data_IF_363683617559
#
_entry.id   IF_363683617559
#
_cell.length_a   1.000
_cell.length_b   1.000
_cell.length_c   1.000
_cell.angle_alpha   90.00
_cell.angle_beta   90.00
_cell.angle_gamma   90.00
#
_symmetry.space_group_name_H-M   'P 1'
#
loop_
_entity.id
_entity.type
_entity.pdbx_description
1 polymer ?
#
# COMPACT_ATOMS: atom_id res chain seq x y z
N UNK A 1 27.47 37.44 -0.09
CA UNK A 1 28.07 36.73 -0.37
C UNK A 1 27.28 35.46 -0.92
N UNK A 2 27.00 35.10 -1.63
CA UNK A 2 25.28 34.36 -2.68
C UNK A 2 25.73 33.00 -2.07
N UNK A 3 24.74 32.46 -1.29
CA UNK A 3 24.58 30.73 -1.83
C UNK A 3 22.97 30.73 -2.10
N UNK A 4 22.56 31.01 -3.80
CA UNK A 4 21.97 30.31 -4.39
C UNK A 4 22.22 28.81 -4.04
N UNK A 5 21.07 28.62 -3.01
CA UNK A 5 20.66 27.06 -2.45
C UNK A 5 19.40 26.59 -3.83
N UNK A 6 20.10 26.24 -4.64
CA UNK A 6 19.53 25.56 -6.09
C UNK A 6 18.20 24.25 -5.29
N UNK A 7 17.52 24.88 -5.12
CA UNK A 7 16.03 24.00 -4.72
C UNK A 7 16.11 22.63 -5.12
N UNK A 8 16.65 22.18 -4.51
CA UNK A 8 17.05 20.23 -4.95
C UNK A 8 15.53 19.79 -5.31
N UNK A 9 15.51 19.43 -6.26
CA UNK A 9 14.16 18.80 -7.34
C UNK A 9 13.82 17.80 -6.08
N UNK A 10 12.68 17.21 -5.19
CA UNK A 10 12.34 16.36 -4.52
C UNK A 10 12.54 14.75 -5.16
N UNK A 11 13.13 13.66 -4.40
CA UNK A 11 12.90 12.84 -5.09
C UNK A 11 11.84 12.19 -4.58
N UNK A 12 10.67 11.17 -5.53
CA UNK A 12 9.63 10.56 -5.05
C UNK A 12 9.62 9.17 -4.88
N UNK A 13 9.18 8.94 -3.88
CA UNK A 13 8.63 7.29 -3.78
C UNK A 13 7.47 7.43 -4.32
N UNK A 14 6.87 6.49 -5.10
CA UNK A 14 5.13 6.06 -5.42
C UNK A 14 5.39 4.45 -4.42
N UNK A 15 4.42 4.46 -3.54
CA UNK A 15 4.25 3.33 -3.41
C UNK A 15 2.97 2.63 -3.87
N UNK A 16 2.97 1.82 -4.71
CA UNK A 16 1.27 1.12 -4.75
C UNK A 16 0.83 0.17 -4.02
N UNK A 17 -0.43 0.46 -3.60
CA UNK A 17 -0.40 -0.76 -2.50
C UNK A 17 -2.23 -1.12 -3.04
N UNK A 18 -2.28 -2.72 -2.94
CA UNK A 18 -4.12 -2.72 -2.37
C UNK A 18 -3.78 -3.37 -1.46
N UNK A 19 -5.21 -3.49 -0.30
CA UNK A 19 -5.22 -3.91 0.96
C UNK A 19 -5.28 -5.41 1.20
N UNK A 20 -5.92 -5.93 0.10
CA UNK A 20 -5.97 -7.76 0.19
C UNK A 20 -4.57 -8.18 0.19
N UNK A 21 -3.43 -7.64 -0.12
CA UNK A 21 -2.00 -7.82 0.03
C UNK A 21 -1.62 -7.80 1.45
N UNK A 22 -0.90 -8.82 2.07
CA UNK A 22 -0.59 -8.70 3.16
C UNK A 22 1.28 -8.39 2.96
N UNK A 23 1.90 -8.71 2.28
CA UNK A 23 2.78 -7.92 2.04
C UNK A 23 3.13 -6.60 1.28
N UNK A 24 1.86 -6.08 0.83
CA UNK A 24 1.75 -4.80 0.52
C UNK A 24 1.55 -4.03 2.10
N UNK A 25 0.85 -4.62 2.90
CA UNK A 25 0.73 -3.97 4.21
C UNK A 25 2.45 -4.25 5.12
N UNK A 26 3.36 -5.06 4.70
CA UNK A 26 4.76 -5.17 5.64
C UNK A 26 5.43 -4.08 4.57
N UNK A 27 5.30 -4.16 3.91
CA UNK A 27 6.19 -2.80 3.01
C UNK A 27 5.26 -1.45 2.93
N UNK A 28 4.26 -1.60 3.25
CA UNK A 28 3.81 -0.05 4.00
C UNK A 28 4.47 0.29 5.01
N UNK A 29 3.91 -0.31 6.04
CA UNK A 29 4.70 0.08 7.94
C UNK A 29 5.95 0.11 7.38
N UNK A 30 7.23 -0.84 6.43
CA UNK A 30 7.76 -0.76 6.58
C UNK A 30 8.60 0.33 6.25
N UNK A 31 7.79 1.03 4.67
CA UNK A 31 8.56 2.04 4.37
C UNK A 31 8.56 3.57 5.59
N UNK A 32 7.16 3.47 5.77
CA UNK A 32 6.16 4.82 6.37
C UNK A 32 7.34 4.69 7.89
N UNK A 33 7.70 3.61 8.38
CA UNK A 33 9.21 3.93 9.54
C UNK A 33 10.33 4.74 9.66
N UNK A 34 10.52 4.99 8.15
CA UNK A 34 11.41 5.83 7.34
C UNK A 34 10.97 6.89 7.10
N UNK A 35 10.35 7.43 7.28
CA UNK A 35 9.54 8.94 6.57
C UNK A 35 10.25 9.98 6.63
N UNK A 36 10.38 10.49 8.55
CA UNK A 36 11.27 11.13 8.87
C UNK A 36 13.01 11.48 8.02
N UNK A 37 13.40 10.41 8.13
CA UNK A 37 14.69 10.19 7.81
C UNK A 37 14.52 9.98 6.19
N UNK A 38 13.53 9.49 5.63
CA UNK A 38 12.80 9.79 3.68
C UNK A 38 13.09 11.94 3.77
N UNK A 39 12.41 12.55 4.45
CA UNK A 39 12.41 13.87 4.45
C UNK A 39 13.54 14.45 4.62
N UNK A 40 14.28 14.14 5.72
CA UNK A 40 15.90 14.53 5.82
C UNK A 40 16.42 14.61 4.22
N UNK A 41 16.24 13.62 3.50
CA UNK A 41 17.25 13.58 2.35
C UNK A 41 16.14 14.12 1.11
N UNK A 42 15.44 14.87 1.64
CA UNK A 42 13.92 15.20 0.52
C UNK A 42 13.70 14.92 -0.33
N UNK A 43 12.94 13.50 -0.19
CA UNK A 43 12.58 12.39 -0.49
C UNK A 43 11.02 12.24 -0.48
N UNK A 44 10.29 12.38 -0.97
CA UNK A 44 8.44 12.39 -0.61
C UNK A 44 7.82 11.27 -1.38
N UNK A 45 7.45 10.73 0.26
CA UNK A 45 6.58 9.22 -0.22
C UNK A 45 5.68 9.76 -0.32
N UNK A 46 4.77 8.62 -1.33
CA UNK A 46 3.52 9.28 -2.07
C UNK A 46 2.48 7.82 -1.87
N UNK A 47 1.39 7.91 -1.34
CA UNK A 47 0.44 6.27 -1.33
C UNK A 47 -0.44 6.19 -1.95
N UNK A 48 -0.29 5.21 -3.01
CA UNK A 48 -0.94 5.44 -4.15
C UNK A 48 -1.92 3.81 -3.99
N UNK A 49 -3.26 4.04 -3.59
CA UNK A 49 -3.74 3.17 -3.49
C UNK A 49 -4.16 2.37 -5.15
N UNK A 50 -3.92 1.50 -5.50
CA UNK A 50 -4.00 0.63 -6.89
C UNK A 50 -5.10 -0.30 -6.52
N UNK A 51 -5.40 -1.33 -8.20
CA UNK A 51 -6.31 -2.45 -7.87
C UNK A 51 -5.41 -3.46 -8.07
N UNK A 52 -5.12 -4.60 -7.48
CA UNK A 52 -4.71 -5.91 -7.93
C UNK A 52 -4.85 -6.64 -8.36
N UNK A 53 -6.74 -6.85 -8.19
CA UNK A 53 -6.88 -7.48 -9.13
C UNK A 53 -6.72 -7.28 -10.74
N UNK A 54 -6.62 -6.24 -11.12
CA UNK A 54 -6.32 -5.31 -12.13
C UNK A 54 -4.98 -5.47 -12.55
N UNK A 55 -4.15 -5.75 -11.94
CA UNK A 55 -2.34 -5.63 -12.10
C UNK A 55 -2.27 -7.23 -12.84
N UNK A 56 -2.83 -8.19 -11.80
CA UNK A 56 -2.84 -9.57 -12.20
C UNK A 56 -3.29 -10.05 -13.33
N UNK A 57 -4.87 -9.73 -14.14
CA UNK A 57 -5.09 -9.83 -15.03
C UNK A 57 -4.43 -8.86 -16.36
N UNK A 58 -4.06 -7.87 -15.93
CA UNK A 58 -3.12 -7.03 -17.02
C UNK A 58 -1.74 -8.02 -17.63
N UNK A 59 -0.91 -8.50 -15.88
CA UNK A 59 0.41 -8.87 -16.56
C UNK A 59 0.30 -10.21 -17.15
N UNK A 60 -1.18 -11.01 -16.85
CA UNK A 60 -1.37 -12.43 -16.76
C UNK A 60 -0.98 -13.37 -15.44
N UNK A 61 -0.44 -12.41 -15.04
CA UNK A 61 -0.11 -13.52 -13.30
C UNK A 61 -0.80 -13.95 -12.62
N UNK A 62 -0.49 -14.73 -11.77
CA UNK A 62 -1.20 -16.15 -11.02
C UNK A 62 -1.08 -15.91 -9.27
N UNK A 63 -2.32 -15.43 -8.45
CA UNK A 63 -2.27 -14.89 -7.42
C UNK A 63 -1.60 -16.16 -6.86
N UNK A 64 -0.43 -15.93 -5.88
CA UNK A 64 0.75 -17.08 -5.16
C UNK A 64 -0.48 -18.13 -4.44
N UNK A 65 -1.16 -17.34 -3.75
CA UNK A 65 -2.30 -18.25 -2.88
C UNK A 65 -2.87 -19.21 -3.72
N UNK A 66 -3.56 -19.03 -4.80
CA UNK A 66 -3.91 -20.10 -6.11
C UNK A 66 -2.58 -20.92 -6.06
N UNK A 67 -1.17 -21.16 -6.05
CA UNK A 67 -0.64 -22.24 -6.26
C UNK A 67 0.03 -23.35 -5.09
N UNK A 68 -0.73 -24.53 -4.77
CA UNK A 68 -0.58 -24.50 -3.37
C UNK A 68 0.94 -24.88 -2.54
N UNK A 69 1.65 -25.18 -3.22
CA UNK A 69 3.06 -25.17 -2.60
C UNK A 69 3.29 -23.52 -2.21
N UNK A 70 3.16 -22.07 -3.06
CA UNK A 70 3.52 -21.29 -2.91
C UNK A 70 2.37 -20.75 -1.68
N UNK A 71 1.26 -20.90 -1.44
CA UNK A 71 0.49 -20.45 -0.34
C UNK A 71 1.24 -21.61 1.25
N UNK A 72 1.16 -22.47 1.27
CA UNK A 72 1.93 -23.35 2.01
C UNK A 72 3.05 -22.39 3.03
N UNK A 73 4.06 -21.86 1.38
CA UNK A 73 5.18 -21.16 2.31
C UNK A 73 4.72 -19.86 2.55
N UNK A 74 3.87 -19.40 1.84
CA UNK A 74 3.55 -17.98 2.49
C UNK A 74 2.88 -17.61 4.30
N UNK A 75 2.24 -18.65 4.56
CA UNK A 75 1.73 -19.09 5.42
C UNK A 75 2.73 -19.30 6.75
N UNK A 76 3.70 -19.76 6.18
CA UNK A 76 4.81 -19.50 7.04
C UNK A 76 5.14 -18.58 7.54
N UNK A 77 5.57 -18.21 5.78
CA UNK A 77 6.73 -16.62 5.72
C UNK A 77 6.12 -15.54 6.42
N UNK A 78 4.57 -15.30 6.09
CA UNK A 78 3.90 -13.82 6.96
C UNK A 78 3.93 -14.02 8.32
N UNK A 79 3.74 -15.13 8.60
CA UNK A 79 4.36 -15.49 10.45
C UNK A 79 5.49 -15.10 10.85
N UNK A 80 6.43 -15.05 10.30
CA UNK A 80 7.92 -14.82 10.22
C UNK A 80 8.39 -13.17 9.82
N UNK A 81 8.12 -12.80 9.01
CA UNK A 81 7.98 -11.23 8.48
C UNK A 81 7.36 -10.60 9.37
N UNK A 82 6.17 -10.95 9.80
CA UNK A 82 5.47 -9.76 10.37
C UNK A 82 5.48 -9.72 11.94
N UNK A 83 6.24 -10.78 12.29
CA UNK A 83 6.87 -10.99 13.81
C UNK A 83 8.55 -10.23 13.82
N UNK A 84 9.24 -10.23 12.17
CA UNK A 84 10.18 -8.99 12.25
C UNK A 84 9.58 -7.31 12.11
N UNK A 85 8.76 -7.39 11.69
CA UNK A 85 8.09 -5.90 11.33
C UNK A 85 7.36 -5.71 12.82
N UNK A 86 7.55 -6.68 14.09
CA UNK A 86 6.60 -6.20 14.95
C UNK A 86 5.17 -5.64 14.69
N UNK A 87 4.29 -6.41 13.35
CA UNK A 87 3.06 -6.33 13.37
C UNK A 87 2.62 -7.36 13.95
N UNK A 88 1.38 -7.32 14.34
CA UNK A 88 0.26 -8.20 14.80
C UNK A 88 -0.44 -9.13 13.58
N UNK A 89 -0.33 -10.06 12.82
CA UNK A 89 -1.10 -10.98 12.38
C UNK A 89 -1.91 -12.32 12.94
N UNK A 90 -2.52 -12.38 12.40
CA UNK A 90 -3.28 -13.94 12.26
C UNK A 90 -3.79 -14.07 10.90
N UNK A 91 -3.22 -15.14 10.66
CA UNK A 91 -3.79 -15.91 9.10
C UNK A 91 -5.16 -15.73 9.05
N UNK A 92 -6.39 -15.21 8.48
CA UNK A 92 -7.78 -14.75 8.26
C UNK A 92 -7.84 -16.59 7.60
N UNK A 93 -8.67 -17.45 8.20
CA UNK A 93 -9.58 -18.51 7.48
C UNK A 93 -9.96 -18.27 6.21
N UNK A 94 -10.58 -17.37 6.38
CA UNK A 94 -11.64 -17.16 5.38
C UNK A 94 -11.05 -16.48 3.94
N UNK A 95 -10.11 -15.97 4.38
CA UNK A 95 -9.36 -15.01 3.34
C UNK A 95 -9.02 -15.74 1.77
N UNK A 96 -8.76 -16.87 1.63
CA UNK A 96 -9.33 -18.29 0.37
C UNK A 96 -10.37 -18.08 -0.58
N UNK A 97 -11.45 -18.07 0.55
CA UNK A 97 -12.56 -18.41 0.42
C UNK A 97 -13.33 -17.14 0.21
N UNK A 98 -13.44 -16.43 0.84
CA UNK A 98 -14.20 -15.01 0.64
C UNK A 98 -13.74 -13.58 0.39
N UNK A 99 -12.58 -13.40 0.56
CA UNK A 99 -11.65 -11.97 0.55
C UNK A 99 -11.23 -11.78 -0.62
N UNK A 100 -10.48 -12.84 -1.54
CA UNK A 100 -9.68 -13.07 -2.52
C UNK A 100 -11.24 -13.14 -3.44
N UNK A 101 -12.08 -13.71 -3.37
CA UNK A 101 -13.18 -13.94 -4.57
C UNK A 101 -13.79 -12.72 -4.56
N UNK A 102 -14.03 -12.04 -3.50
CA UNK A 102 -14.94 -10.63 -3.40
C UNK A 102 -14.39 -9.61 -3.84
N UNK A 103 -12.90 -9.88 -3.77
CA UNK A 103 -11.88 -8.48 -4.65
C UNK A 103 -11.74 -7.47 -3.78
N UNK A 104 -11.08 -6.70 -4.17
CA UNK A 104 -10.85 -5.03 -3.26
C UNK A 104 -11.31 -3.65 -3.89
N UNK A 105 -11.72 -4.04 -5.11
CA UNK A 105 -12.51 -2.77 -5.89
C UNK A 105 -13.10 -1.37 -4.76
N UNK A 106 -14.13 -2.05 -4.51
CA UNK A 106 -14.54 -0.78 -3.45
C UNK A 106 -14.14 -0.51 -2.00
N UNK A 107 -12.91 -0.82 -1.33
CA UNK A 107 -12.20 -0.44 -0.67
C UNK A 107 -10.82 0.27 -1.35
N UNK A 108 -10.72 -0.13 -2.02
CA UNK A 108 -9.35 1.24 -3.13
C UNK A 108 -9.63 1.89 -3.32
N UNK A 109 -11.54 2.37 -3.89
CA UNK A 109 -11.79 2.93 -4.40
C UNK A 109 -12.14 4.10 -2.83
N UNK A 110 -12.19 3.75 -1.66
CA UNK A 110 -12.43 4.21 -0.19
C UNK A 110 -11.47 4.83 -0.51
N UNK A 111 -10.12 4.44 -0.47
CA UNK A 111 -8.99 4.31 -0.10
C UNK A 111 -8.82 5.51 -0.76
N UNK A 112 -8.82 5.54 -2.21
CA UNK A 112 -8.35 6.57 -2.92
C UNK A 112 -9.34 7.84 -3.12
N UNK A 113 -10.53 7.61 -2.14
CA UNK A 113 -11.36 9.11 -2.03
C UNK A 113 -10.94 9.79 -1.17
N UNK A 114 -10.47 8.91 -0.23
CA UNK A 114 -10.01 9.48 1.49
C UNK A 114 -8.52 10.18 1.15
N UNK A 115 -7.42 9.42 0.20
CA UNK A 115 -6.39 10.31 -0.15
C UNK A 115 -6.64 11.71 -0.66
N UNK A 116 -7.71 11.49 -2.32
CA UNK A 116 -8.24 13.02 -2.63
C UNK A 116 -8.57 14.01 -1.98
N UNK A 117 -9.46 13.63 -0.96
CA UNK A 117 -10.03 14.85 -0.02
C UNK A 117 -9.60 14.72 1.51
N UNK A 118 -9.80 13.15 2.45
CA UNK A 118 -8.86 13.39 3.50
C UNK A 118 -6.97 12.84 3.57
N UNK A 119 -6.46 13.44 3.15
CA UNK A 119 -5.34 12.66 2.83
C UNK A 119 -4.78 12.58 4.27
N UNK A 120 -4.76 12.98 5.30
CA UNK A 120 -4.08 12.72 7.04
C UNK A 120 -4.84 11.26 7.03
N UNK A 121 -6.16 10.56 6.67
CA UNK A 121 -7.16 9.86 7.31
C UNK A 121 -6.36 8.52 6.02
N UNK A 122 -5.82 8.65 5.17
CA UNK A 122 -5.04 7.76 4.59
C UNK A 122 -4.48 6.30 4.90
N UNK A 123 -3.59 6.54 6.23
CA UNK A 123 -2.92 5.55 6.58
C UNK A 123 -3.72 4.97 8.19
N UNK A 124 -4.10 5.11 8.44
CA UNK A 124 -4.82 4.95 9.66
C UNK A 124 -6.13 4.50 9.23
N UNK A 125 -6.75 5.30 7.51
CA UNK A 125 -8.10 3.75 6.78
C UNK A 125 -7.19 2.82 6.50
N UNK A 126 -6.26 2.76 5.58
CA UNK A 126 -5.04 1.78 4.98
C UNK A 126 -5.06 0.53 6.50
N UNK A 127 -4.55 0.83 7.53
CA UNK A 127 -4.11 0.00 8.70
C UNK A 127 -5.00 -0.40 9.15
N UNK A 128 -6.50 0.02 8.94
CA UNK A 128 -8.15 -0.40 9.52
C UNK A 128 -8.45 -1.77 8.63
N UNK A 129 -8.54 -1.11 7.35
CA UNK A 129 -8.62 -2.60 6.63
C UNK A 129 -7.51 -3.51 6.29
N UNK A 130 -6.40 -3.48 7.15
CA UNK A 130 -5.66 -4.65 6.63
C UNK A 130 -5.53 -5.57 8.59
N UNK A 131 -6.15 -4.22 9.57
CA UNK A 131 -6.66 -5.17 11.03
C UNK A 131 -8.05 -6.26 10.64
N UNK A 132 -8.39 -5.34 9.96
CA UNK A 132 -9.84 -5.84 9.65
C UNK A 132 -9.50 -7.19 8.89
N UNK A 133 -8.91 -7.46 7.96
CA UNK A 133 -8.33 -9.04 7.30
C UNK A 133 -7.71 -9.77 7.94
N UNK A 134 -6.66 -8.97 8.72
CA UNK A 134 -5.57 -10.29 9.45
C UNK A 134 -5.43 -9.84 11.04
N UNK A 135 -5.86 -9.52 11.71
CA UNK A 135 -6.40 -9.59 12.64
C UNK A 135 -8.25 -10.25 13.22
N UNK A 136 -8.91 -9.14 12.83
CA UNK A 136 -10.04 -9.13 13.68
C UNK A 136 -11.55 -10.36 12.34
N UNK A 137 -10.43 -10.80 11.35
CA UNK A 137 -11.28 -11.64 10.00
C UNK A 137 -12.76 -10.88 9.82
N UNK A 138 -12.67 -9.67 10.03
CA UNK A 138 -13.80 -8.90 9.47
C UNK A 138 -13.77 -8.71 7.66
N UNK A 139 -15.25 -8.59 7.30
CA UNK A 139 -15.32 -8.47 6.11
C UNK A 139 -15.11 -6.74 5.57
N UNK A 140 -14.67 -6.35 4.80
CA UNK A 140 -14.25 -5.42 3.85
C UNK A 140 -14.92 -4.56 2.49
N UNK A 141 -15.92 -5.65 2.14
CA UNK A 141 -16.48 -5.54 0.82
C UNK A 141 -18.13 -4.66 0.54
N UNK A 142 -18.66 -4.23 1.74
CA UNK A 142 -19.73 -3.58 2.23
C UNK A 142 -19.27 -1.67 2.09
N UNK A 143 -20.48 -1.54 1.60
CA UNK A 143 -20.35 -0.04 2.47
C UNK A 143 -20.41 -0.13 4.17
N UNK A 144 -21.63 -0.73 5.09
CA UNK A 144 -21.81 -1.09 6.08
C UNK A 144 -19.86 -1.36 6.82
N UNK A 145 -19.11 -1.98 5.81
CA UNK A 145 -17.81 -2.36 5.88
C UNK A 145 -17.39 -0.99 6.12
N UNK A 146 -17.02 0.12 5.20
CA UNK A 146 -16.00 1.08 4.63
C UNK A 146 -16.82 2.08 6.00
N UNK A 147 -17.87 2.18 6.38
CA UNK A 147 -18.61 2.77 7.87
C UNK A 147 -18.05 2.56 8.88
N UNK A 148 -17.51 1.08 9.11
CA UNK A 148 -16.91 0.88 10.45
C UNK A 148 -15.63 1.61 10.31
N UNK A 149 -14.72 1.21 9.04
CA UNK A 149 -13.51 1.61 9.08
C UNK A 149 -13.09 3.12 9.02
N UNK A 150 -14.00 3.73 8.82
CA UNK A 150 -14.17 5.45 9.01
C UNK A 150 -14.66 6.13 10.58
N UNK A 151 -15.52 4.59 11.02
CA UNK A 151 -15.74 4.90 12.59
C UNK A 151 -14.46 4.70 13.24
N UNK A 152 -13.71 3.72 13.11
CA UNK A 152 -12.79 3.44 13.82
C UNK A 152 -11.14 4.35 13.80
N UNK A 153 -11.13 5.07 12.98
CA UNK A 153 -10.36 6.49 12.38
C UNK A 153 -10.71 7.44 12.90
N UNK A 154 -12.14 7.62 13.61
CA UNK A 154 -12.91 9.11 13.07
C UNK A 154 -12.53 9.98 12.18
N UNK A 155 -13.13 8.80 11.07
CA UNK A 155 -12.77 10.29 9.57
C UNK A 155 -14.23 11.09 10.09
N UNK A 156 -13.72 12.10 9.27
CA UNK A 156 -14.45 13.57 9.88
C UNK A 156 -15.66 13.68 8.90
N UNK A 157 -15.49 12.79 7.79
CA UNK A 157 -16.69 13.02 6.69
C UNK A 157 -16.28 11.81 6.09
N UNK A 158 -17.54 10.28 6.68
CA UNK A 158 -17.21 9.31 6.11
C UNK A 158 -18.33 9.03 4.85
N UNK A 159 -19.48 9.69 4.95
CA UNK A 159 -20.80 9.74 4.10
C UNK A 159 -20.06 10.36 2.70
N UNK A 160 -19.12 11.56 2.72
CA UNK A 160 -19.01 11.78 1.54
C UNK A 160 -18.10 11.02 0.74
N UNK A 161 -17.15 10.28 1.79
CA UNK A 161 -15.68 9.54 1.25
C UNK A 161 -16.80 8.14 -0.10
N UNK A 162 -17.60 7.61 1.41
CA UNK A 162 -18.75 6.65 0.35
C UNK A 162 -19.34 7.30 -0.78
N UNK A 163 -19.75 7.78 -0.60
CA UNK A 163 -20.45 8.65 -1.91
C UNK A 163 -19.81 8.91 -3.05
N UNK A 164 -18.34 8.90 -3.23
CA UNK A 164 -17.22 9.66 -4.13
C UNK A 164 -16.34 7.79 -4.53
N UNK A 165 -16.70 7.20 -3.44
CA UNK A 165 -16.65 5.75 -4.66
C UNK A 165 -17.33 5.18 -5.39
N UNK A 166 -18.48 5.94 -5.91
CA UNK A 166 -19.21 5.58 -7.51
C UNK A 166 -18.87 6.57 -8.14
N UNK A 167 -18.46 7.98 -7.82
CA UNK A 167 -17.86 9.12 -8.60
C UNK A 167 -17.08 8.54 -9.82
N UNK A 168 -17.12 9.07 -10.93
CA UNK A 168 -16.44 8.77 -12.27
C UNK A 168 -14.87 8.87 -11.77
N UNK A 169 -14.63 10.35 -10.89
CA UNK A 169 -13.37 10.71 -10.58
C UNK A 169 -12.74 9.61 -10.21
N UNK A 170 -13.25 9.74 -9.03
CA UNK A 170 -12.18 8.10 -8.01
C UNK A 170 -12.29 6.81 -8.82
N UNK A 171 -13.26 6.43 -9.72
CA UNK A 171 -12.88 5.39 -11.02
C UNK A 171 -11.59 5.65 -11.49
N UNK A 172 -11.79 6.44 -12.34
CA UNK A 172 -10.92 7.01 -13.25
C UNK A 172 -10.14 7.27 -12.77
N UNK A 173 -9.83 7.83 -11.54
CA UNK A 173 -8.30 7.95 -11.11
C UNK A 173 -7.10 6.57 -10.47
N UNK A 174 -8.31 5.55 -9.72
CA UNK A 174 -7.65 4.38 -9.31
C UNK A 174 -7.26 3.43 -10.89
N UNK A 175 -8.26 3.75 -11.60
CA UNK A 175 -7.76 3.35 -12.99
C UNK A 175 -6.20 3.19 -13.63
N UNK A 176 -6.59 4.37 -13.44
CA UNK A 176 -5.18 5.26 -14.03
C UNK A 176 -4.09 4.93 -13.34
N UNK A 177 -4.10 4.97 -12.15
CA UNK A 177 -3.29 4.32 -10.90
C UNK A 177 -2.44 2.79 -11.13
N UNK A 178 -3.51 2.10 -11.19
CA UNK A 178 -3.12 0.70 -11.69
C UNK A 178 -2.92 0.62 -13.02
N UNK A 179 -3.19 1.84 -13.94
CA UNK A 179 -2.39 1.54 -15.36
C UNK A 179 -0.93 1.82 -15.34
N UNK A 180 -0.85 3.07 -14.64
CA UNK A 180 0.54 3.81 -14.52
C UNK A 180 1.85 2.84 -14.09
N UNK A 181 0.94 1.83 -12.72
CA UNK A 181 2.36 0.87 -12.19
C UNK A 181 2.70 -0.11 -12.99
N UNK A 182 1.32 -0.49 -13.66
CA UNK A 182 1.19 -1.59 -14.80
C UNK A 182 2.71 -1.09 -15.94
N UNK A 183 2.24 -0.13 -16.66
CA UNK A 183 2.95 0.49 -17.56
C UNK A 183 4.47 0.41 -17.38
N UNK A 184 4.76 0.57 -15.79
CA UNK A 184 6.44 0.43 -15.00
C UNK A 184 6.52 -0.78 -14.67
N UNK A 185 5.83 -1.77 -15.39
CA UNK A 185 6.41 -3.02 -15.27
C UNK A 185 5.48 -4.15 -13.93
N UNK A 186 4.41 -3.39 -13.24
CA UNK A 186 4.49 -4.09 -12.32
C UNK A 186 3.57 -5.57 -12.41
N UNK A 187 3.20 -6.40 -11.50
CA UNK A 187 2.87 -7.54 -11.65
C UNK A 187 2.63 -8.51 -10.44
N UNK A 188 2.17 -7.40 -9.49
CA UNK A 188 2.37 -8.06 -8.09
C UNK A 188 2.01 -6.13 -7.10
N UNK A 189 1.64 -6.54 -5.45
CA UNK A 189 1.87 -6.06 -4.80
C UNK A 189 2.66 -6.31 -3.82
N UNK A 190 3.80 -5.57 -2.83
CA UNK A 190 3.58 -4.05 -3.11
C UNK A 190 4.26 -3.83 -4.56
N UNK A 191 3.84 -2.55 -4.98
CA UNK A 191 5.09 -2.07 -6.41
C UNK A 191 5.81 -0.57 -5.73
N UNK A 192 7.15 -0.13 -6.02
CA UNK A 192 7.85 0.83 -5.65
C UNK A 192 8.19 1.66 -6.88
N UNK A 193 7.91 2.86 -7.02
CA UNK A 193 8.41 3.44 -8.30
C UNK A 193 9.26 4.68 -7.73
N UNK A 194 11.02 4.55 -7.93
CA UNK A 194 11.34 6.27 -7.54
C UNK A 194 11.71 6.57 -8.32
N UNK A 195 11.40 8.25 -8.53
CA UNK A 195 11.41 9.09 -9.17
C UNK A 195 12.56 10.13 -9.11
N UNK A 196 13.67 9.92 -9.74
CA UNK A 196 14.65 11.43 -9.89
C UNK A 196 14.74 12.22 -11.01
N UNK A 197 15.05 13.45 -10.52
CA UNK A 197 14.91 14.42 -11.64
C UNK A 197 15.95 14.14 -12.35
N UNK A 198 15.77 13.98 -14.41
CA UNK A 198 16.82 14.04 -14.93
C UNK A 198 17.51 12.42 -14.93
N UNK A 199 16.88 11.65 -14.14
CA UNK A 199 17.34 10.12 -13.74
C UNK A 199 16.03 8.89 -14.06
N UNK A 200 16.94 7.63 -14.78
CA UNK A 200 15.32 7.17 -15.65
C UNK A 200 14.69 6.49 -13.98
N UNK A 201 13.66 5.87 -14.24
CA UNK A 201 12.72 6.08 -12.87
C UNK A 201 13.15 4.33 -12.34
N UNK A 202 13.49 3.73 -11.45
CA UNK A 202 13.77 2.15 -10.84
C UNK A 202 12.75 2.00 -10.02
N UNK A 203 12.32 1.05 -10.32
CA UNK A 203 11.00 0.09 -9.88
C UNK A 203 11.62 -0.80 -8.94
N UNK A 204 10.68 -1.60 -8.08
CA UNK A 204 11.04 -2.68 -6.89
C UNK A 204 9.56 -3.29 -6.33
N UNK A 205 9.81 -4.47 -6.50
CA UNK A 205 8.59 -5.36 -6.23
C UNK A 205 8.67 -6.11 -4.86
N UNK A 206 7.97 -6.10 -3.89
CA UNK A 206 7.78 -6.64 -2.83
C UNK A 206 8.16 -5.95 -1.20
N UNK A 207 7.97 -6.36 -0.04
CA UNK A 207 8.32 -5.88 0.66
C UNK A 207 9.84 -6.16 1.48
N UNK A 208 10.37 -6.78 0.60
CA UNK A 208 11.91 -7.26 0.99
C UNK A 208 12.94 -6.54 0.57
N UNK A 209 12.78 -5.40 0.03
CA UNK A 209 13.30 -4.70 -1.22
C UNK A 209 12.98 -3.10 -0.32
N UNK A 210 12.91 -3.24 1.03
CA UNK A 210 13.07 -1.64 1.93
C UNK A 210 14.22 -0.92 1.93
N UNK A 211 15.31 -1.82 2.30
CA UNK A 211 16.80 -1.79 2.46
C UNK A 211 17.37 -1.17 1.17
N UNK A 212 16.92 -1.51 -0.28
CA UNK A 212 17.73 -1.55 -1.53
C UNK A 212 16.87 0.06 -2.10
N UNK A 213 15.83 0.29 -1.40
CA UNK A 213 14.74 1.39 -1.91
C UNK A 213 15.05 2.65 -0.82
N UNK A 214 15.15 2.19 0.10
CA UNK A 214 16.50 3.03 1.40
C UNK A 214 17.40 4.01 0.55
N UNK A 215 18.49 2.74 0.41
CA UNK A 215 19.98 2.62 -0.17
C UNK A 215 20.15 3.94 -1.29
N UNK A 216 19.08 3.09 -2.76
CA UNK A 216 19.23 4.30 -3.43
C UNK A 216 18.26 5.74 -3.30
N UNK A 217 18.06 5.96 -2.30
CA UNK A 217 17.48 7.30 -1.23
C UNK A 217 18.67 7.61 -0.48
N UNK A 218 19.51 7.66 -0.31
CA UNK A 218 20.66 7.72 0.13
C UNK A 218 20.33 7.75 1.53
N UNK A 219 19.35 6.89 2.35
CA UNK A 219 18.71 6.64 3.80
C UNK A 219 19.43 4.92 4.18
N UNK A 220 19.84 5.09 5.30
CA UNK A 220 20.74 3.89 6.01
C UNK A 220 19.74 2.98 5.98
N UNK A 221 19.65 1.37 6.05
CA UNK A 221 18.48 0.72 6.55
C UNK A 221 19.36 0.26 8.20
N UNK A 222 18.12 0.11 8.98
CA UNK A 222 18.79 0.13 10.25
C UNK A 222 17.79 -0.60 11.16
N UNK A 223 17.14 -1.63 10.31
CA UNK A 223 16.14 -2.80 10.30
C UNK A 223 14.90 -2.39 10.30
N UNK A 224 13.93 -2.87 11.24
CA UNK A 224 12.63 -2.80 11.01
C UNK A 224 11.87 -1.63 12.29
N UNK A 225 12.56 -1.20 12.68
CA UNK A 225 12.45 0.36 13.65
C UNK A 225 11.29 0.00 14.45
N UNK A 226 11.47 -0.86 15.46
CA UNK A 226 9.81 -1.62 16.09
C UNK A 226 9.60 -1.11 16.96
N UNK A 227 9.63 0.76 17.12
CA UNK A 227 8.89 1.81 17.58
C UNK A 227 7.80 2.20 17.14
N UNK A 228 6.37 1.91 17.89
CA UNK A 228 5.28 1.77 17.03
C UNK A 228 4.43 3.84 16.23
N UNK A 229 4.98 3.78 15.27
CA UNK A 229 4.48 4.91 14.47
C UNK A 229 2.62 4.90 14.13
#
# INVERSE_FOLDING_TARGET
MTANKLLKIPTFIDLYFDVISPYAWIGFEGILRYKEKLEEKNVILRLKPFFLGGILNLSGNISPVMVPAKAKYMENDLKMVTKYWGLKFDMNPKFSTETIIKQTLLPQRFLTAVEQHFPDYLIPAAREFWKRIWETHQTIHTETDLKEVAKSISLSDAEKCIELTKSEAIKNLLKQRTAEAFKSGAFGAPWFIIRKNGKPNHCFWGSDRIHIILNECGVDFIGPLKSKI
#
